data_IF_485104670499
#
_entry.id   IF_485104670499
#
_cell.length_a   1.000
_cell.length_b   1.000
_cell.length_c   1.000
_cell.angle_alpha   90.00
_cell.angle_beta   90.00
_cell.angle_gamma   90.00
#
_symmetry.space_group_name_H-M   'P 1'
#
loop_
_entity.id
_entity.type
_entity.pdbx_description
1 polymer ?
#
# COMPACT_ATOMS: atom_id res chain seq x y z
N UNK A 1 21.43 -37.75 60.36
CA UNK A 1 20.58 -36.55 60.38
C UNK A 1 20.36 -35.77 58.96
N UNK A 2 19.52 -35.83 58.12
CA UNK A 2 19.39 -35.24 56.74
C UNK A 2 18.30 -33.92 57.08
N UNK A 3 18.53 -32.66 57.11
CA UNK A 3 17.68 -32.03 57.19
C UNK A 3 17.18 -31.15 55.58
N UNK A 4 16.23 -31.60 55.61
CA UNK A 4 15.51 -31.41 54.67
C UNK A 4 14.88 -29.59 54.40
N UNK A 5 15.73 -28.41 53.99
CA UNK A 5 15.20 -26.96 53.69
C UNK A 5 13.99 -26.85 53.25
N UNK A 6 12.66 -27.24 53.60
CA UNK A 6 11.24 -26.61 53.44
C UNK A 6 11.57 -25.24 52.85
N UNK A 7 12.24 -24.79 51.60
CA UNK A 7 11.34 -23.52 50.97
C UNK A 7 9.80 -22.94 51.29
N UNK A 8 9.48 -21.91 51.78
CA UNK A 8 8.00 -21.34 52.07
C UNK A 8 7.25 -20.92 50.74
N UNK A 9 5.92 -21.14 50.72
CA UNK A 9 5.28 -21.39 49.77
C UNK A 9 5.11 -19.71 49.49
N UNK A 10 5.56 -19.05 49.61
CA UNK A 10 5.93 -17.75 49.11
C UNK A 10 6.63 -17.37 48.16
N UNK A 11 7.97 -18.01 48.15
CA UNK A 11 9.25 -18.32 47.88
C UNK A 11 9.00 -19.31 46.20
N UNK A 12 8.22 -20.04 46.07
CA UNK A 12 7.41 -20.53 45.21
C UNK A 12 6.91 -19.31 44.17
N UNK A 13 5.79 -19.27 44.76
CA UNK A 13 5.00 -18.30 44.58
C UNK A 13 5.31 -17.47 43.31
N UNK A 14 6.48 -16.87 44.00
CA UNK A 14 7.29 -15.25 43.37
C UNK A 14 8.29 -15.97 42.14
N UNK A 15 9.21 -17.19 42.61
CA UNK A 15 9.60 -17.77 41.55
C UNK A 15 8.96 -17.89 40.41
N UNK A 16 7.44 -18.75 40.31
CA UNK A 16 6.42 -18.81 39.24
C UNK A 16 6.22 -17.86 38.11
N UNK A 17 5.51 -16.48 39.18
CA UNK A 17 5.39 -15.50 39.10
C UNK A 17 6.58 -15.13 37.74
N UNK A 18 7.53 -15.25 38.10
CA UNK A 18 9.07 -14.59 37.85
C UNK A 18 9.04 -15.30 36.05
N UNK A 19 8.84 -16.79 36.48
CA UNK A 19 9.19 -17.61 35.29
C UNK A 19 7.97 -17.39 34.57
N UNK A 20 6.81 -17.39 34.58
CA UNK A 20 5.25 -17.06 34.10
C UNK A 20 5.40 -15.57 32.97
N UNK A 21 6.61 -14.25 33.72
CA UNK A 21 6.48 -12.97 33.20
C UNK A 21 8.10 -13.34 32.03
N UNK A 22 8.61 -13.65 32.23
CA UNK A 22 9.93 -14.58 31.47
C UNK A 22 9.24 -15.46 30.51
N UNK A 23 8.88 -16.24 30.33
CA UNK A 23 7.88 -17.28 29.30
C UNK A 23 6.80 -16.33 28.47
N UNK A 24 6.08 -14.67 28.60
CA UNK A 24 5.49 -14.12 28.50
C UNK A 24 6.35 -13.21 27.30
N UNK A 25 7.06 -12.66 27.80
CA UNK A 25 8.09 -11.76 27.29
C UNK A 25 8.91 -12.25 26.36
N UNK A 26 9.41 -13.69 26.45
CA UNK A 26 9.83 -14.54 24.95
C UNK A 26 8.76 -14.89 23.98
N UNK A 27 7.34 -15.19 24.60
CA UNK A 27 6.19 -15.27 23.59
C UNK A 27 6.07 -13.90 22.85
N UNK A 28 6.01 -13.03 23.25
CA UNK A 28 5.94 -11.56 22.81
C UNK A 28 6.67 -11.35 21.14
N UNK A 29 7.91 -11.64 22.42
CA UNK A 29 9.44 -11.43 21.19
C UNK A 29 9.35 -11.98 20.05
N UNK A 30 9.08 -13.15 20.32
CA UNK A 30 8.86 -14.07 18.90
C UNK A 30 8.00 -14.36 18.49
N UNK A 31 6.43 -13.83 18.64
CA UNK A 31 5.38 -13.10 17.30
C UNK A 31 5.51 -12.15 17.18
N UNK A 32 6.63 -10.77 17.59
CA UNK A 32 7.58 -9.92 16.79
C UNK A 32 8.46 -10.30 15.85
N UNK A 33 9.35 -10.89 16.13
CA UNK A 33 9.90 -11.22 15.26
C UNK A 33 9.23 -12.21 13.96
N UNK A 34 8.83 -13.13 14.41
CA UNK A 34 7.95 -13.47 13.00
C UNK A 34 6.92 -12.87 12.54
N UNK A 35 6.78 -12.06 12.89
CA UNK A 35 5.86 -10.99 11.96
C UNK A 35 6.96 -10.12 11.13
N UNK A 36 7.82 -9.53 11.39
CA UNK A 36 8.70 -8.83 10.74
C UNK A 36 9.41 -9.98 9.69
N UNK A 37 9.62 -10.75 10.04
CA UNK A 37 9.99 -11.94 8.72
C UNK A 37 8.95 -12.15 7.80
N UNK A 38 7.79 -12.66 8.34
CA UNK A 38 6.66 -12.75 7.45
C UNK A 38 6.40 -11.20 6.70
N UNK A 39 6.75 -10.37 6.98
CA UNK A 39 6.55 -8.73 6.06
C UNK A 39 8.10 -8.56 5.20
N UNK A 40 9.03 -8.94 5.52
CA UNK A 40 10.25 -8.77 5.27
C UNK A 40 9.88 -10.03 3.80
N UNK A 41 9.70 -10.84 3.65
CA UNK A 41 9.34 -12.07 2.94
C UNK A 41 8.22 -11.46 2.17
N UNK A 42 7.51 -11.26 2.83
CA UNK A 42 6.15 -10.38 1.81
C UNK A 42 6.72 -9.27 1.13
N UNK A 43 7.57 -8.11 1.35
CA UNK A 43 8.36 -7.24 0.76
C UNK A 43 8.98 -8.05 -0.26
N UNK A 44 9.85 -9.27 -0.12
CA UNK A 44 11.00 -9.29 -1.48
C UNK A 44 10.12 -10.21 -2.22
N UNK A 45 9.12 -10.75 -1.86
CA UNK A 45 8.37 -11.37 -2.83
C UNK A 45 7.20 -10.29 -4.27
N UNK A 46 7.08 -9.40 -3.09
CA UNK A 46 6.11 -8.65 -4.01
C UNK A 46 7.04 -7.45 -5.11
N UNK A 47 9.02 -7.38 -5.17
CA UNK A 47 9.41 -6.70 -5.51
C UNK A 47 10.18 -7.63 -7.17
N UNK A 48 9.47 -9.18 -6.88
CA UNK A 48 9.88 -9.95 -8.01
C UNK A 48 8.38 -10.08 -8.34
N UNK A 49 7.40 -9.79 -8.13
CA UNK A 49 6.14 -10.33 -8.43
C UNK A 49 6.06 -10.29 -9.99
N UNK A 50 5.23 -11.40 -10.62
CA UNK A 50 5.09 -11.32 -11.41
C UNK A 50 3.47 -11.90 -11.76
N UNK A 51 2.56 -11.09 -12.59
CA UNK A 51 1.33 -11.75 -12.96
C UNK A 51 1.29 -13.03 -13.17
N UNK A 52 0.76 -14.29 -13.25
CA UNK A 52 -0.04 -15.09 -13.61
C UNK A 52 -0.77 -14.98 -14.81
N UNK A 53 -0.85 -16.08 -15.23
CA UNK A 53 -1.99 -15.91 -16.58
C UNK A 53 -3.65 -15.41 -16.38
N UNK A 54 -4.03 -16.15 -15.34
CA UNK A 54 -5.14 -15.83 -14.02
C UNK A 54 -5.30 -14.10 -13.99
N UNK A 55 -4.00 -13.76 -13.22
CA UNK A 55 -4.11 -12.47 -12.76
C UNK A 55 -4.38 -11.63 -13.84
N UNK A 56 -3.17 -11.52 -14.87
CA UNK A 56 -3.35 -11.17 -16.28
C UNK A 56 -4.96 -10.77 -16.88
N UNK A 57 -5.43 -11.86 -16.91
CA UNK A 57 -6.51 -12.12 -17.67
C UNK A 57 -7.86 -11.10 -16.69
N UNK A 58 -7.88 -11.36 -15.16
CA UNK A 58 -8.47 -10.64 -14.15
C UNK A 58 -8.44 -8.88 -14.31
N UNK A 59 -7.10 -8.52 -14.83
CA UNK A 59 -6.70 -7.27 -14.74
C UNK A 59 -6.96 -6.49 -15.93
N UNK A 60 -6.91 -7.61 -17.06
CA UNK A 60 -7.23 -6.85 -17.96
C UNK A 60 -9.01 -6.86 -18.54
N UNK A 61 -10.15 -7.58 -17.58
CA UNK A 61 -11.51 -7.88 -17.89
C UNK A 61 -12.21 -6.86 -16.98
N UNK A 62 -10.98 -6.69 -15.86
CA UNK A 62 -11.53 -5.68 -14.71
C UNK A 62 -10.95 -3.90 -14.90
N UNK A 63 -10.65 -3.78 -15.86
CA UNK A 63 -9.50 -2.39 -16.44
C UNK A 63 -10.23 -2.04 -17.56
N UNK A 64 -10.80 -1.03 -18.13
CA UNK A 64 -11.19 0.19 -19.05
C UNK A 64 -10.09 1.11 -19.16
N UNK A 65 -10.36 1.43 -20.22
CA UNK A 65 -9.48 2.70 -20.93
C UNK A 65 -10.41 4.18 -20.86
N UNK A 66 -12.07 3.39 -21.07
CA UNK A 66 -12.49 4.95 -21.04
C UNK A 66 -12.38 5.82 -20.21
N UNK A 67 -12.96 7.01 -20.52
CA UNK A 67 -12.59 8.34 -19.55
C UNK A 67 -13.09 8.04 -18.86
N UNK A 68 -14.63 8.25 -18.98
CA UNK A 68 -15.38 7.95 -17.49
C UNK A 68 -14.92 6.69 -16.38
N UNK A 69 -14.42 5.87 -16.86
CA UNK A 69 -14.32 4.76 -16.03
C UNK A 69 -12.54 5.37 -15.20
N UNK A 70 -12.23 5.69 -16.31
CA UNK A 70 -10.71 6.39 -15.33
C UNK A 70 -11.08 7.55 -14.47
N UNK A 71 -11.85 8.63 -14.83
CA UNK A 71 -12.01 9.48 -14.07
C UNK A 71 -12.76 9.20 -12.79
N UNK A 72 -14.22 8.11 -12.74
CA UNK A 72 -14.62 7.90 -11.67
C UNK A 72 -13.56 6.88 -10.84
N UNK A 73 -13.17 6.12 -11.06
CA UNK A 73 -11.64 5.92 -10.60
C UNK A 73 -11.02 6.25 -9.66
N UNK A 74 -10.03 7.27 -10.78
CA UNK A 74 -9.62 8.12 -9.34
C UNK A 74 -10.39 9.66 -8.33
N UNK A 75 -12.02 9.15 -8.79
CA UNK A 75 -12.35 10.79 -7.91
C UNK A 75 -12.91 9.75 -6.88
N UNK A 76 -13.27 8.16 -6.76
CA UNK A 76 -13.37 7.81 -5.97
C UNK A 76 -12.29 7.48 -5.10
N UNK A 77 -11.28 7.01 -5.38
CA UNK A 77 -9.89 7.35 -4.26
C UNK A 77 -9.55 8.04 -3.73
N UNK A 78 -9.32 9.65 -4.55
CA UNK A 78 -9.22 10.35 -3.91
C UNK A 78 -10.21 10.92 -2.78
N UNK A 79 -11.57 10.82 -3.38
CA UNK A 79 -12.58 10.76 -2.52
C UNK A 79 -12.54 10.00 -0.98
N UNK A 80 -12.36 8.63 -0.86
CA UNK A 80 -11.80 7.53 -0.17
C UNK A 80 -10.84 8.38 1.10
N UNK A 81 -9.13 8.53 0.06
CA UNK A 81 -8.34 9.45 0.86
C UNK A 81 -8.66 10.15 1.95
N UNK A 82 -9.59 11.48 1.24
CA UNK A 82 -9.63 12.73 1.93
C UNK A 82 -10.77 12.57 2.78
N UNK A 83 -11.73 11.36 2.82
CA UNK A 83 -12.74 11.39 3.80
C UNK A 83 -12.03 10.68 5.08
N UNK A 84 -10.91 9.25 4.34
CA UNK A 84 -10.43 9.18 5.69
C UNK A 84 -9.66 9.30 6.77
N UNK A 85 -8.93 9.93 5.72
CA UNK A 85 -7.09 10.43 6.08
C UNK A 85 -7.64 12.26 5.76
N UNK A 86 -8.17 13.19 6.02
CA UNK A 86 -7.92 14.80 5.48
C UNK A 86 -6.95 15.42 5.32
N UNK A 87 -5.77 14.91 6.48
CA UNK A 87 -4.83 15.74 6.33
C UNK A 87 -4.27 15.43 5.42
N UNK A 88 -4.02 14.45 4.50
CA UNK A 88 -3.99 14.21 2.72
C UNK A 88 -4.60 15.47 1.88
N UNK A 89 -5.83 16.11 2.40
CA UNK A 89 -5.74 17.14 1.16
C UNK A 89 -4.79 18.20 1.34
N UNK A 90 -4.00 18.53 2.34
CA UNK A 90 -3.33 19.27 2.74
C UNK A 90 -1.89 19.74 1.96
N UNK A 91 -1.48 18.37 0.87
CA UNK A 91 -0.83 18.36 -0.12
C UNK A 91 -1.21 18.66 -1.05
N UNK A 92 -2.74 19.00 -1.35
CA UNK A 92 -2.75 19.66 -2.58
C UNK A 92 -3.85 21.29 -2.38
N UNK A 93 -3.04 22.55 -2.03
CA UNK A 93 -3.09 23.91 -1.63
C UNK A 93 -3.76 24.41 -3.35
N UNK A 94 -3.98 23.75 -4.14
CA UNK A 94 -4.71 24.27 -5.80
C UNK A 94 -6.20 24.08 -5.10
N UNK A 95 -6.78 23.17 -4.29
CA UNK A 95 -8.25 23.11 -3.74
C UNK A 95 -8.52 23.90 -2.60
N UNK A 96 -7.81 24.61 -2.35
CA UNK A 96 -7.95 25.84 -1.03
C UNK A 96 -8.62 26.60 -1.78
N UNK A 97 -8.65 26.98 -2.77
CA UNK A 97 -9.66 28.22 -3.39
C UNK A 97 -10.90 27.56 -3.83
N UNK A 98 -11.43 26.41 -3.84
CA UNK A 98 -12.85 25.78 -4.09
C UNK A 98 -13.35 25.81 -2.79
N UNK A 99 -13.20 25.56 -1.54
CA UNK A 99 -13.50 25.10 -0.54
C UNK A 99 -14.36 23.88 -0.36
N UNK A 100 -15.55 23.32 -0.23
CA UNK A 100 -16.32 22.54 -0.26
C UNK A 100 -16.84 21.98 -1.65
N UNK A 101 -16.25 22.38 -2.88
CA UNK A 101 -16.56 22.48 -4.01
C UNK A 101 -15.13 21.98 -4.78
N UNK A 102 -14.61 21.80 -4.00
CA UNK A 102 -13.24 21.18 -5.10
C UNK A 102 -12.86 19.93 -5.91
N UNK A 103 -13.99 19.22 -5.47
CA UNK A 103 -14.43 18.13 -6.37
C UNK A 103 -14.63 18.34 -8.00
N UNK A 104 -15.37 19.80 -8.26
CA UNK A 104 -15.90 19.90 -9.29
C UNK A 104 -14.56 20.97 -9.86
N UNK A 105 -13.66 21.10 -9.55
CA UNK A 105 -12.60 21.72 -10.10
C UNK A 105 -12.16 21.09 -10.68
N UNK A 106 -11.49 21.99 -11.70
CA UNK A 106 -10.26 21.48 -12.97
C UNK A 106 -9.17 20.95 -12.14
N UNK A 107 -8.03 21.08 -11.06
CA UNK A 107 -7.48 21.17 -10.64
C UNK A 107 -7.86 19.59 -9.88
N UNK A 108 -8.44 18.93 -9.53
CA UNK A 108 -8.87 18.21 -9.13
C UNK A 108 -9.00 17.02 -9.96
N UNK A 109 -9.73 17.39 -11.28
CA UNK A 109 -10.47 16.16 -12.04
C UNK A 109 -8.65 16.40 -12.97
N UNK A 110 -7.79 17.18 -13.23
CA UNK A 110 -6.18 17.43 -13.85
C UNK A 110 -5.65 15.91 -12.85
N UNK A 111 -5.92 16.07 -11.31
CA UNK A 111 -5.44 15.17 -10.30
C UNK A 111 -5.65 13.68 -10.55
N UNK A 112 -7.12 13.86 -10.03
CA UNK A 112 -7.57 12.33 -10.16
C UNK A 112 -6.76 11.36 -11.15
N UNK A 113 -7.00 12.57 -13.04
CA UNK A 113 -6.36 11.69 -13.98
C UNK A 113 -5.17 11.45 -13.91
N UNK A 114 -4.43 12.18 -13.49
CA UNK A 114 -2.51 12.07 -13.39
C UNK A 114 -2.41 11.12 -12.35
N UNK A 115 -3.47 10.42 -11.31
CA UNK A 115 -3.03 9.34 -10.69
C UNK A 115 -3.32 8.16 -11.45
N UNK A 116 -4.45 7.95 -12.10
CA UNK A 116 -5.21 6.88 -12.69
C UNK A 116 -4.18 6.45 -14.05
N UNK A 117 -3.38 7.59 -14.58
CA UNK A 117 -2.59 7.56 -15.71
C UNK A 117 -1.12 6.80 -15.00
N UNK A 118 -0.72 6.77 -13.79
CA UNK A 118 0.46 5.70 -13.15
C UNK A 118 -0.36 4.53 -13.12
N UNK A 119 -1.58 4.33 -12.78
CA UNK A 119 -1.98 2.79 -12.38
C UNK A 119 -2.37 1.86 -13.90
N UNK A 120 -3.03 3.15 -15.09
CA UNK A 120 -2.58 2.53 -16.08
C UNK A 120 -1.29 2.18 -17.19
N UNK A 121 -0.15 3.34 -16.39
CA UNK A 121 0.84 2.60 -17.16
C UNK A 121 1.31 0.91 -16.35
N UNK A 122 1.22 0.89 -15.23
CA UNK A 122 1.13 -0.21 -14.89
C UNK A 122 0.51 -1.63 -15.38
N UNK A 123 -0.79 -1.84 -15.58
CA UNK A 123 -2.00 -2.25 -16.94
C UNK A 123 -1.36 -2.68 -17.86
N UNK A 124 -0.79 -1.45 -18.52
CA UNK A 124 -0.60 -1.50 -20.03
C UNK A 124 0.73 -2.18 -20.26
N UNK A 125 1.94 -2.47 -19.37
CA UNK A 125 3.15 -2.83 -19.09
C UNK A 125 2.96 -4.21 -18.44
N UNK A 126 2.07 -5.28 -17.71
CA UNK A 126 1.67 -6.22 -16.99
C UNK A 126 2.78 -6.85 -17.56
N UNK A 127 2.94 -7.34 -19.19
CA UNK A 127 3.81 -8.51 -19.93
C UNK A 127 5.26 -8.11 -20.00
N UNK A 128 5.15 -6.62 -19.77
CA UNK A 128 6.67 -5.86 -19.82
C UNK A 128 7.27 -5.29 -18.31
N UNK A 129 7.18 -6.06 -17.11
CA UNK A 129 7.17 -5.59 -15.34
C UNK A 129 8.41 -5.00 -14.91
N UNK A 130 9.45 -5.13 -16.41
CA UNK A 130 11.01 -4.88 -15.84
C UNK A 130 10.90 -3.52 -16.84
N UNK A 131 9.98 -3.02 -17.63
CA UNK A 131 10.04 -1.46 -17.40
C UNK A 131 9.16 -0.51 -16.16
N UNK A 132 8.26 -1.32 -15.48
CA UNK A 132 7.57 -0.86 -14.64
C UNK A 132 8.43 -0.57 -13.20
N UNK A 133 9.83 -0.81 -12.83
CA UNK A 133 10.20 -1.21 -12.03
C UNK A 133 10.94 0.38 -11.93
N UNK A 134 11.90 0.98 -13.10
CA UNK A 134 12.20 1.82 -13.13
C UNK A 134 11.27 3.47 -12.96
N UNK A 135 10.13 3.16 -13.63
CA UNK A 135 8.92 3.82 -14.08
C UNK A 135 8.85 4.33 -12.14
N UNK A 136 7.94 3.31 -11.50
CA UNK A 136 7.42 3.57 -10.30
C UNK A 136 8.52 4.49 -9.29
N UNK A 137 10.13 3.77 -9.75
CA UNK A 137 10.60 4.01 -8.97
C UNK A 137 10.83 5.74 -8.80
N UNK A 138 10.97 6.17 -10.48
CA UNK A 138 10.72 7.27 -10.67
C UNK A 138 9.64 8.42 -9.83
N UNK A 139 8.84 7.77 -10.20
CA UNK A 139 7.37 8.24 -9.71
C UNK A 139 7.57 8.75 -7.87
N UNK A 140 8.36 7.67 -7.37
CA UNK A 140 8.82 7.65 -6.11
C UNK A 140 9.49 8.59 -5.44
N UNK A 141 10.88 9.22 -6.46
CA UNK A 141 11.58 10.44 -6.57
C UNK A 141 11.03 11.61 -6.56
N UNK A 142 10.17 11.63 -7.13
CA UNK A 142 9.17 12.96 -7.74
C UNK A 142 8.10 13.29 -6.17
N UNK A 143 7.96 12.22 -5.13
CA UNK A 143 7.00 12.40 -4.02
C UNK A 143 8.02 12.93 -2.91
N UNK A 144 9.52 12.78 -3.23
CA UNK A 144 10.30 13.63 -2.38
C UNK A 144 9.98 15.19 -2.42
N UNK A 145 10.02 15.48 -3.50
CA UNK A 145 9.59 17.19 -3.66
C UNK A 145 7.78 17.67 -2.46
N UNK A 146 7.22 16.69 -2.29
CA UNK A 146 6.34 16.99 -0.88
C UNK A 146 6.14 16.69 0.33
N UNK A 147 7.99 16.29 0.35
CA UNK A 147 8.27 16.27 2.22
C UNK A 147 7.67 17.43 3.17
N UNK A 148 8.25 19.06 2.37
CA UNK A 148 7.86 20.25 2.63
C UNK A 148 6.53 20.71 2.98
N UNK A 149 5.78 19.97 2.19
CA UNK A 149 4.31 19.96 2.72
C UNK A 149 3.46 18.60 3.67
N UNK A 150 4.22 18.05 4.22
CA UNK A 150 3.82 17.46 5.00
C UNK A 150 3.56 16.47 4.29
N UNK A 151 4.05 15.77 3.46
CA UNK A 151 4.16 13.99 2.42
C UNK A 151 4.56 13.27 3.57
N UNK A 152 3.92 12.14 4.10
CA UNK A 152 4.32 10.88 5.03
C UNK A 152 4.06 9.56 3.98
N UNK A 153 5.48 8.63 4.14
CA UNK A 153 5.48 7.19 3.55
C UNK A 153 4.20 6.61 3.87
N UNK A 154 3.32 6.88 5.01
CA UNK A 154 2.49 6.32 5.82
C UNK A 154 1.21 6.42 4.77
N UNK A 155 1.00 7.60 3.98
CA UNK A 155 -0.36 8.29 2.73
C UNK A 155 0.18 6.58 2.16
N UNK A 156 1.32 6.04 1.93
CA UNK A 156 0.96 4.86 0.58
C UNK A 156 0.09 3.60 1.16
N UNK A 157 -0.02 3.54 2.32
CA UNK A 157 -0.82 2.43 2.99
C UNK A 157 -2.42 2.60 2.72
N UNK A 158 -2.75 4.39 3.21
CA UNK A 158 -3.96 4.77 3.09
C UNK A 158 -4.40 4.63 1.46
N UNK A 159 -3.33 4.70 0.55
CA UNK A 159 -3.50 4.52 -1.02
C UNK A 159 -3.67 2.84 -1.11
N UNK A 160 -3.59 1.96 -0.67
CA UNK A 160 -3.78 0.82 -0.37
C UNK A 160 -5.11 0.30 0.01
N UNK A 161 -5.39 1.02 0.89
CA UNK A 161 -6.87 0.70 1.12
C UNK A 161 -7.93 1.57 0.19
N UNK A 162 -7.75 2.57 -0.32
CA UNK A 162 -8.69 3.54 -0.66
C UNK A 162 -8.96 2.99 -2.40
N UNK A 163 -7.57 2.20 -3.04
CA UNK A 163 -7.56 1.15 -4.58
C UNK A 163 -8.32 0.08 -4.07
N UNK A 164 -8.55 -0.62 -2.53
CA UNK A 164 -9.09 -1.54 -2.67
C UNK A 164 -10.64 -1.47 -2.53
N UNK A 165 -10.77 -0.84 -1.52
CA UNK A 165 -12.38 -0.08 -1.93
C UNK A 165 -12.88 0.49 -3.10
N UNK A 166 -12.14 1.20 -3.99
CA UNK A 166 -13.20 1.95 -5.01
C UNK A 166 -12.28 0.69 -5.95
N UNK A 167 -11.68 -0.23 -6.07
CA UNK A 167 -12.01 -0.90 -7.03
C UNK A 167 -13.44 -2.44 -6.54
N UNK A 168 -12.89 -2.95 -5.59
CA UNK A 168 -14.28 -3.64 -5.06
C UNK A 168 -15.50 -2.75 -5.48
N UNK A 169 -16.13 -2.03 -5.18
CA UNK A 169 -17.38 -0.86 -5.85
C UNK A 169 -17.56 -1.41 -7.16
N UNK A 170 -16.41 -0.58 -7.89
CA UNK A 170 -16.07 -1.20 -9.37
C UNK A 170 -16.53 -2.62 -9.31
N UNK A 171 -16.07 -3.36 -9.19
CA UNK A 171 -15.95 -4.87 -9.73
C UNK A 171 -17.15 -5.56 -8.86
N UNK A 172 -17.98 -4.99 -8.41
CA UNK A 172 -19.20 -4.96 -7.94
C UNK A 172 -20.69 -4.43 -9.28
N UNK A 173 -20.26 -3.48 -10.05
CA UNK A 173 -21.12 -3.21 -11.10
C UNK A 173 -20.57 -3.95 -12.08
N UNK A 174 -19.76 -4.95 -12.31
CA UNK A 174 -19.33 -5.93 -13.43
C UNK A 174 -20.58 -7.11 -13.46
N UNK A 175 -21.76 -6.78 -14.10
CA UNK A 175 -22.55 -8.21 -14.65
C UNK A 175 -22.05 -9.69 -14.92
N UNK A 176 -20.53 -9.11 -15.92
CA UNK A 176 -20.23 -10.60 -16.45
C UNK A 176 -19.29 -11.32 -15.22
N UNK A 177 -19.08 -10.72 -14.02
CA UNK A 177 -18.10 -11.16 -13.26
C UNK A 177 -18.86 -12.52 -12.33
N UNK A 178 -18.39 -13.55 -12.12
CA UNK A 178 -18.97 -14.67 -11.08
C UNK A 178 -18.55 -14.07 -9.25
N UNK A 179 -19.17 -14.23 -8.20
CA UNK A 179 -18.40 -13.73 -7.20
C UNK A 179 -17.14 -13.81 -6.97
N UNK A 180 -16.45 -15.27 -7.25
CA UNK A 180 -15.59 -15.42 -7.51
C UNK A 180 -14.34 -14.72 -7.94
N UNK A 181 -15.02 -14.73 -9.29
CA UNK A 181 -13.82 -13.57 -9.98
C UNK A 181 -13.67 -12.13 -9.45
N UNK A 182 -14.83 -11.93 -8.73
CA UNK A 182 -14.83 -10.90 -7.95
C UNK A 182 -13.73 -10.41 -7.10
N UNK A 183 -14.02 -11.54 -6.22
CA UNK A 183 -12.96 -11.41 -5.18
C UNK A 183 -11.32 -11.87 -5.64
N UNK A 184 -11.27 -12.84 -6.55
CA UNK A 184 -9.76 -12.84 -7.25
C UNK A 184 -9.62 -11.19 -7.85
N UNK A 185 -10.45 -10.92 -8.66
CA UNK A 185 -10.16 -9.50 -8.64
C UNK A 185 -9.59 -8.45 -7.92
N UNK A 186 -10.27 -8.73 -7.04
CA UNK A 186 -9.82 -7.23 -6.01
C UNK A 186 -8.58 -7.83 -4.94
N UNK A 187 -8.32 -9.13 -5.01
CA UNK A 187 -6.99 -9.71 -4.44
C UNK A 187 -5.64 -9.35 -5.59
N UNK A 188 -5.91 -9.44 -6.51
CA UNK A 188 -5.25 -9.13 -7.48
C UNK A 188 -4.81 -7.63 -7.78
N UNK A 189 -5.32 -7.05 -7.62
CA UNK A 189 -5.81 -5.58 -7.48
C UNK A 189 -4.90 -5.00 -6.39
N UNK A 190 -5.23 -5.28 -4.84
CA UNK A 190 -4.37 -5.04 -3.67
C UNK A 190 -3.07 -5.78 -3.93
N UNK A 191 -2.55 -6.68 -4.92
CA UNK A 191 -1.39 -6.66 -4.96
C UNK A 191 -0.83 -5.81 -6.12
N UNK A 192 -1.26 -5.00 -7.50
CA UNK A 192 -0.95 -4.21 -7.65
C UNK A 192 -0.45 -2.74 -7.11
N UNK A 193 -1.67 -2.82 -6.25
CA UNK A 193 -1.58 -1.80 -4.91
C UNK A 193 -0.13 -1.70 -4.31
N UNK A 194 0.15 -2.83 -4.00
CA UNK A 194 1.10 -3.19 -2.93
C UNK A 194 2.34 -3.17 -3.68
N UNK A 195 2.40 -3.82 -5.37
CA UNK A 195 3.27 -3.35 -6.02
C UNK A 195 4.25 -2.02 -6.31
N UNK A 196 3.06 -1.02 -6.98
CA UNK A 196 3.22 0.20 -7.12
C UNK A 196 3.86 1.17 -6.07
N UNK A 197 3.14 0.80 -4.58
CA UNK A 197 3.89 1.34 -3.43
C UNK A 197 5.03 1.14 -3.09
N UNK A 198 5.25 -0.13 -3.39
CA UNK A 198 6.45 -0.53 -2.89
C UNK A 198 7.77 -0.51 -3.67
N UNK A 199 7.39 0.10 -5.17
CA UNK A 199 8.32 0.29 -5.45
C UNK A 199 8.84 1.97 -5.61
N UNK A 200 7.86 2.43 -5.61
CA UNK A 200 7.45 3.89 -5.11
C UNK A 200 8.38 4.34 -3.90
N UNK A 201 8.17 3.61 -3.01
CA UNK A 201 8.78 3.57 -1.71
C UNK A 201 10.67 3.47 -1.89
N UNK A 202 10.75 2.95 -2.33
CA UNK A 202 12.13 2.20 -2.50
C UNK A 202 12.91 3.57 -3.21
N UNK A 203 11.77 3.97 -4.31
CA UNK A 203 12.85 5.58 -4.86
C UNK A 203 12.32 6.94 -4.05
N UNK A 204 11.36 7.02 -3.18
CA UNK A 204 11.23 7.82 -2.56
C UNK A 204 12.34 7.76 -1.37
N UNK A 205 12.53 6.69 -0.28
CA UNK A 205 13.67 6.33 0.59
C UNK A 205 15.24 6.42 -0.10
N UNK A 206 15.57 6.17 -1.63
CA UNK A 206 16.62 6.63 -1.93
C UNK A 206 16.33 8.26 -2.29
N UNK A 207 15.80 8.77 -2.80
CA UNK A 207 15.81 10.10 -3.22
C UNK A 207 15.73 11.15 -1.95
N UNK A 208 15.71 11.04 -0.82
CA UNK A 208 16.01 11.37 0.38
C UNK A 208 17.54 11.35 0.88
N UNK A 209 17.88 9.85 0.27
CA UNK A 209 19.66 10.16 0.34
C UNK A 209 20.15 10.68 -0.41
N UNK A 210 19.58 11.33 -2.15
CA UNK A 210 20.33 11.45 -3.26
C UNK A 210 20.68 10.34 -4.02
N UNK A 211 20.05 9.22 -3.37
CA UNK A 211 20.78 8.21 -4.71
C UNK A 211 19.39 7.97 -5.51
N UNK A 212 20.23 7.72 -6.58
CA UNK A 212 19.21 7.53 -8.06
C UNK A 212 19.84 6.08 -8.76
N UNK A 213 19.24 5.06 -8.52
CA UNK A 213 19.57 3.86 -9.31
C UNK A 213 19.01 3.79 -10.70
N UNK A 214 18.51 4.78 -11.58
CA UNK A 214 17.94 4.41 -12.87
C UNK A 214 17.98 6.11 -12.97
N UNK A 215 19.41 6.81 -13.05
CA UNK A 215 19.23 7.43 -14.25
C UNK A 215 18.78 7.86 -15.12
N UNK A 216 18.49 9.00 -15.66
CA UNK A 216 18.06 9.24 -17.26
C UNK A 216 19.38 8.83 -18.12
N UNK A 217 18.94 8.37 -19.25
CA UNK A 217 20.33 8.11 -20.33
C UNK A 217 20.61 9.39 -20.30
N UNK A 218 21.81 10.39 -20.25
CA UNK A 218 22.27 11.49 -20.61
C UNK A 218 22.78 11.41 -21.89
#
# INVERSE_FOLDING_TARGET
>A
MKSTRRMSESNKAELVAKQVDDEHSVSCRKVMMSNHKTKHQKYENILQWQPNVNERQLLRLTWSDEFEFLYELGTSIYSYIFENNPNCKQLFPAFNKYGDDWKESREFRAQALRFVQTISQVVKNIYHMDQLEPYLYNVGQRHCKFVQRGFKPEYWEVFQDAMEHSLTEHMNKLPELSDQQRIEAVQVWRTVALYITTHMKIGYFDGLKSINRHPPLT
#
